data_IF_798333553434
#
_entry.id   IF_798333553434
#
_cell.length_a   1.000
_cell.length_b   1.000
_cell.length_c   1.000
_cell.angle_alpha   90.00
_cell.angle_beta   90.00
_cell.angle_gamma   90.00
#
_symmetry.space_group_name_H-M   'P 1'
#
loop_
_entity.id
_entity.type
_entity.pdbx_description
1 polymer ?
#
# COMPACT_ATOMS: atom_id res chain seq x y z
N UNK A 1 14.19 -2.49 17.25
CA UNK A 1 12.99 -3.61 16.83
C UNK A 1 11.44 -3.24 18.02
N UNK A 2 10.64 -3.42 16.67
CA UNK A 2 9.44 -3.11 18.11
C UNK A 2 9.05 -4.35 18.33
N UNK A 3 8.34 -4.49 19.42
CA UNK A 3 7.50 -5.67 20.15
C UNK A 3 6.17 -5.78 19.01
N UNK A 4 5.14 -6.79 19.36
CA UNK A 4 4.16 -7.28 18.78
C UNK A 4 3.27 -6.43 19.17
N UNK A 5 3.40 -6.02 20.27
CA UNK A 5 2.05 -5.13 21.18
C UNK A 5 2.29 -3.51 20.16
N UNK A 6 3.37 -3.02 19.88
CA UNK A 6 3.65 -2.14 19.60
C UNK A 6 3.40 -2.29 17.70
N UNK A 7 3.67 -3.06 17.06
CA UNK A 7 3.29 -3.49 15.92
C UNK A 7 1.81 -3.53 15.53
N UNK A 8 0.69 -4.11 16.71
CA UNK A 8 0.08 -4.53 16.69
C UNK A 8 -0.89 -2.72 16.79
N UNK A 9 -0.42 -2.24 17.90
CA UNK A 9 -1.03 -1.10 17.17
C UNK A 9 -0.78 0.05 16.65
N UNK A 10 -0.04 -0.47 15.31
CA UNK A 10 -0.24 0.25 14.24
C UNK A 10 -0.30 -0.19 13.08
N UNK A 11 -1.29 -1.18 13.51
CA UNK A 11 -2.21 -1.71 11.68
C UNK A 11 -3.08 -0.36 12.09
N UNK A 12 -3.93 -0.79 10.27
CA UNK A 12 -4.67 0.41 9.80
C UNK A 12 -5.74 0.42 10.34
N UNK A 13 -6.27 -0.71 11.07
CA UNK A 13 -7.37 0.01 11.77
C UNK A 13 -7.03 0.25 13.05
N UNK A 14 -6.65 0.33 13.57
CA UNK A 14 -5.59 1.37 14.57
C UNK A 14 -5.35 2.61 14.32
N UNK A 15 -4.92 2.60 13.56
CA UNK A 15 -4.26 3.74 12.50
C UNK A 15 -5.13 4.69 11.65
N UNK A 16 -6.57 4.73 12.06
CA UNK A 16 -7.32 5.46 10.94
C UNK A 16 -7.76 6.41 10.89
N UNK A 17 -7.08 7.50 12.61
CA UNK A 17 -7.19 8.70 12.33
C UNK A 17 -6.15 9.32 11.43
N UNK A 18 -4.76 8.46 11.62
CA UNK A 18 -3.68 8.56 10.41
C UNK A 18 -4.29 8.55 8.94
N UNK A 19 -4.52 7.69 8.48
CA UNK A 19 -5.59 7.27 7.24
C UNK A 19 -6.44 8.65 6.62
N UNK A 20 -7.50 8.78 8.05
CA UNK A 20 -8.57 9.62 7.84
C UNK A 20 -7.88 10.84 6.88
N UNK A 21 -6.86 11.65 8.01
CA UNK A 21 -6.36 13.18 7.01
C UNK A 21 -5.92 12.86 5.84
N UNK A 22 -5.64 11.78 5.18
CA UNK A 22 -5.65 11.88 3.52
C UNK A 22 -7.06 12.31 2.91
N UNK A 23 -8.02 12.25 3.62
CA UNK A 23 -9.27 12.02 3.09
C UNK A 23 -9.35 13.92 2.64
N UNK A 24 -9.62 14.36 1.26
CA UNK A 24 -9.92 15.95 0.68
C UNK A 24 -8.58 15.98 0.66
N UNK A 25 -7.27 15.63 0.46
CA UNK A 25 -6.07 15.88 -0.23
C UNK A 25 -5.93 15.16 -1.43
N UNK A 26 -4.73 16.21 -2.01
CA UNK A 26 -3.88 15.92 -3.09
C UNK A 26 -2.66 14.90 -2.70
N UNK A 27 -2.85 14.02 -3.68
CA UNK A 27 -1.16 12.66 -3.43
C UNK A 27 -0.38 13.49 -4.37
N UNK A 28 0.89 13.83 -3.84
CA UNK A 28 1.75 14.71 -4.18
C UNK A 28 2.81 14.01 -4.97
N UNK A 29 3.05 12.71 -3.78
CA UNK A 29 4.25 11.48 -4.45
C UNK A 29 4.45 10.44 -3.50
N UNK A 30 4.63 9.64 -4.05
CA UNK A 30 5.15 8.03 -3.39
C UNK A 30 6.43 7.50 -3.53
N UNK A 31 6.77 7.47 -2.41
CA UNK A 31 8.24 7.11 -2.15
C UNK A 31 8.30 5.35 -2.23
N UNK A 32 8.89 4.88 -3.23
CA UNK A 32 9.15 3.38 -2.45
C UNK A 32 10.46 2.76 -2.46
N UNK A 33 10.68 2.30 -1.22
CA UNK A 33 12.34 1.68 -0.43
C UNK A 33 12.41 0.51 -0.79
N UNK A 34 12.97 0.16 -2.08
CA UNK A 34 13.25 -1.18 -2.18
C UNK A 34 14.78 -1.78 -2.19
N UNK A 35 15.01 -3.42 -1.44
CA UNK A 35 15.99 -3.47 -1.13
C UNK A 35 16.59 -4.18 -2.39
N UNK A 36 16.09 -4.09 -3.69
CA UNK A 36 16.96 -4.90 -4.84
C UNK A 36 16.59 -3.63 -5.83
N UNK A 37 17.80 -4.12 -6.67
CA UNK A 37 17.83 -2.77 -7.45
C UNK A 37 16.87 -3.28 -9.02
N UNK A 38 16.55 -2.26 -9.86
CA UNK A 38 16.33 -2.63 -10.91
C UNK A 38 16.84 -4.14 -12.39
N UNK A 39 18.23 -4.43 -11.90
CA UNK A 39 18.94 -5.05 -12.35
C UNK A 39 18.70 -6.15 -11.96
N UNK A 40 18.86 -6.49 -10.80
CA UNK A 40 18.55 -7.61 -9.61
C UNK A 40 16.74 -7.85 -9.69
N UNK A 41 16.00 -7.19 -9.50
CA UNK A 41 14.43 -7.71 -10.33
C UNK A 41 14.46 -8.06 -11.88
N UNK A 42 14.67 -7.59 -12.64
CA UNK A 42 14.80 -8.42 -14.05
C UNK A 42 15.37 -9.92 -14.12
N UNK A 43 16.42 -10.03 -13.29
CA UNK A 43 17.10 -11.30 -13.30
C UNK A 43 16.17 -12.42 -13.75
N UNK A 44 15.17 -12.49 -13.22
CA UNK A 44 14.13 -14.07 -13.32
C UNK A 44 13.29 -13.85 -14.88
N UNK A 45 13.03 -12.69 -15.19
CA UNK A 45 12.29 -12.22 -16.47
C UNK A 45 10.84 -12.32 -15.85
N UNK A 46 10.01 -12.88 -14.79
CA UNK A 46 8.48 -12.17 -14.91
C UNK A 46 8.13 -11.31 -14.96
N UNK A 47 8.92 -10.04 -14.77
CA UNK A 47 8.59 -8.57 -14.62
C UNK A 47 9.41 -7.71 -15.74
N UNK A 48 8.43 -6.53 -15.90
CA UNK A 48 8.60 -5.32 -16.99
C UNK A 48 9.47 -4.15 -16.29
N UNK A 49 10.24 -3.57 -16.85
CA UNK A 49 11.17 -2.37 -16.22
C UNK A 49 9.89 -1.65 -15.68
N UNK A 50 8.72 -1.60 -16.36
CA UNK A 50 7.42 -0.77 -16.55
C UNK A 50 7.01 -1.11 -15.23
N UNK A 51 7.12 -2.50 -14.81
CA UNK A 51 6.17 -3.15 -13.18
C UNK A 51 7.05 -3.10 -12.23
N UNK A 52 8.19 -2.31 -12.34
CA UNK A 52 9.61 -2.36 -11.05
C UNK A 52 8.96 -1.66 -9.98
N UNK A 53 8.21 -0.57 -10.16
CA UNK A 53 8.09 0.28 -8.84
C UNK A 53 6.51 -0.24 -8.51
N UNK A 54 5.64 -1.07 -9.35
CA UNK A 54 4.46 -1.58 -8.85
C UNK A 54 5.17 -3.15 -8.01
N UNK A 55 5.92 -3.74 -8.78
CA UNK A 55 6.18 -5.31 -7.77
C UNK A 55 7.15 -5.23 -7.01
N UNK A 56 8.32 -4.73 -7.19
CA UNK A 56 9.28 -4.86 -6.00
C UNK A 56 9.03 -4.45 -4.98
N UNK A 57 9.34 -5.84 -4.15
CA UNK A 57 9.08 -5.87 -2.77
C UNK A 57 9.54 -4.61 -1.86
N UNK A 58 8.81 -3.64 -1.17
CA UNK A 58 9.37 -2.85 -0.36
C UNK A 58 8.13 -1.54 0.32
N UNK A 59 8.76 -1.27 1.22
CA UNK A 59 7.96 0.17 2.07
C UNK A 59 7.81 0.84 1.27
N UNK A 60 6.51 1.56 1.20
CA UNK A 60 6.16 2.97 1.31
C UNK A 60 5.88 4.22 1.71
N UNK A 61 6.06 5.16 1.08
CA UNK A 61 6.11 6.40 2.25
C UNK A 61 5.07 7.27 1.27
N UNK A 62 3.56 7.71 1.70
CA UNK A 62 2.97 8.81 0.91
C UNK A 62 3.23 10.17 1.47
N UNK A 63 3.12 10.67 0.09
CA UNK A 63 2.81 12.75 0.35
C UNK A 63 1.73 13.25 0.05
N UNK A 64 0.73 13.87 0.48
CA UNK A 64 -0.17 14.59 0.91
C UNK A 64 -0.08 16.25 0.76
N UNK A 65 -1.05 16.55 0.13
CA UNK A 65 -0.94 18.41 0.70
C UNK A 65 -0.93 18.33 2.31
N UNK A 66 -0.49 19.64 2.30
CA UNK A 66 -0.61 20.10 3.55
C UNK A 66 0.22 19.54 4.88
N UNK A 67 1.87 18.91 4.08
CA UNK A 67 2.45 18.31 5.02
C UNK A 67 2.16 16.94 5.16
N UNK A 68 1.63 16.86 4.30
CA UNK A 68 0.76 15.05 5.74
C UNK A 68 1.69 14.30 4.73
N UNK A 69 2.55 13.37 5.78
CA UNK A 69 3.32 11.74 5.31
C UNK A 69 2.92 11.24 6.33
N UNK A 70 3.33 9.87 5.63
CA UNK A 70 3.04 8.74 6.80
C UNK A 70 3.66 7.28 5.85
N UNK A 71 4.25 6.43 6.35
CA UNK A 71 4.98 5.71 6.07
C UNK A 71 3.94 4.13 5.93
N UNK A 72 3.49 2.78 5.37
CA UNK A 72 2.79 1.64 5.36
C UNK A 72 4.07 0.62 5.15
N UNK A 73 4.29 -0.26 5.58
CA UNK A 73 5.35 -1.46 5.67
C UNK A 73 4.38 -2.45 5.80
N UNK A 74 4.99 -3.56 6.09
CA UNK A 74 4.22 -5.07 6.52
C UNK A 74 4.64 -5.84 7.92
N UNK A 75 3.86 -6.17 8.61
CA UNK A 75 3.93 -7.10 9.58
C UNK A 75 3.73 -8.42 8.88
N UNK A 76 4.65 -8.89 9.03
CA UNK A 76 4.65 -11.05 8.36
C UNK A 76 3.84 -11.24 9.47
N UNK A 77 4.12 -11.54 10.37
CA UNK A 77 3.28 -12.02 11.43
C UNK A 77 2.03 -12.26 11.57
N UNK A 78 1.62 -11.26 10.70
CA UNK A 78 -0.22 -10.57 11.55
C UNK A 78 -0.54 -10.58 9.81
N UNK A 79 -0.24 -11.10 8.55
CA UNK A 79 -0.12 -11.13 7.22
C UNK A 79 -0.90 -9.43 7.18
N UNK A 80 0.05 -8.32 7.88
CA UNK A 80 -1.01 -7.54 7.94
C UNK A 80 -0.46 -5.96 7.49
N UNK A 81 -0.71 -4.57 7.11
CA UNK A 81 0.20 -3.63 6.65
C UNK A 81 -0.14 -2.62 8.02
N UNK A 82 1.12 -2.02 8.22
CA UNK A 82 0.83 -1.13 9.42
C UNK A 82 1.43 0.21 9.00
N UNK A 83 1.17 0.92 10.18
CA UNK A 83 1.36 2.68 9.42
C UNK A 83 2.31 2.63 10.10
N UNK A 84 3.45 3.52 9.65
CA UNK A 84 4.54 3.54 10.65
C UNK A 84 4.71 5.16 10.66
N UNK A 85 5.49 5.28 12.68
CA UNK A 85 5.29 6.54 13.51
C UNK A 85 6.01 7.71 12.70
N UNK A 86 6.89 7.56 11.74
CA UNK A 86 8.07 8.59 11.31
C UNK A 86 7.96 7.99 9.80
N UNK A 87 8.60 8.89 9.15
CA UNK A 87 9.14 8.94 7.78
C UNK A 87 10.60 7.89 7.76
N UNK A 88 9.95 7.23 6.43
CA UNK A 88 11.00 6.52 6.14
C UNK A 88 12.17 6.97 5.72
N UNK A 89 13.44 6.45 6.24
CA UNK A 89 14.99 7.40 5.32
C UNK A 89 15.36 5.96 4.68
N UNK A 90 16.42 6.49 3.57
CA UNK A 90 16.93 5.68 2.75
C UNK A 90 18.63 5.22 3.36
N UNK A 91 18.89 4.24 3.46
CA UNK A 91 20.30 3.26 3.93
C UNK A 91 20.76 2.88 2.68
N UNK A 92 22.02 2.15 3.08
CA UNK A 92 22.77 1.94 2.23
C UNK A 92 22.68 0.32 1.78
N UNK A 93 21.52 -0.08 2.16
CA UNK A 93 20.57 -1.30 1.58
C UNK A 93 19.23 -1.14 1.07
N UNK A 94 18.73 -0.07 1.84
CA UNK A 94 17.52 0.83 1.04
C UNK A 94 17.30 1.86 0.11
N UNK A 95 16.93 1.64 -1.28
CA UNK A 95 17.37 2.37 -2.17
C UNK A 95 15.99 3.09 -2.19
N UNK A 96 15.82 4.49 -2.31
CA UNK A 96 15.01 5.01 -2.97
C UNK A 96 14.18 5.58 -4.21
N UNK A 97 12.60 5.62 -4.52
CA UNK A 97 13.02 5.48 -5.94
C UNK A 97 11.51 6.44 -5.33
N UNK A 98 11.56 7.85 -6.41
CA UNK A 98 10.17 8.41 -6.27
C UNK A 98 9.56 8.34 -7.57
N UNK A 99 7.79 7.96 -7.76
CA UNK A 99 7.17 7.49 -8.59
C UNK A 99 7.46 8.92 -9.81
N UNK A 100 7.09 9.92 -9.29
CA UNK A 100 7.55 11.07 -10.10
C UNK A 100 8.50 10.98 -11.41
N UNK A 101 9.65 10.90 -10.56
CA UNK A 101 11.15 10.69 -11.47
C UNK A 101 11.78 10.01 -11.79
N UNK A 102 11.15 8.55 -10.96
CA UNK A 102 11.36 6.82 -11.91
C UNK A 102 11.49 6.68 -13.49
N UNK A 103 11.76 6.05 -14.30
CA UNK A 103 10.93 5.50 -15.84
C UNK A 103 10.60 4.47 -15.40
N UNK A 104 11.29 3.26 -14.39
CA UNK A 104 10.37 2.39 -14.29
C UNK A 104 8.94 2.24 -13.51
N UNK A 105 8.06 2.88 -13.74
CA UNK A 105 7.04 3.33 -13.45
C UNK A 105 6.16 3.01 -14.77
N UNK A 106 4.63 2.58 -14.77
CA UNK A 106 3.56 2.68 -15.65
C UNK A 106 3.04 4.48 -15.56
N UNK A 107 2.59 5.01 -16.94
CA UNK A 107 2.22 6.21 -16.57
C UNK A 107 0.83 6.16 -16.03
N UNK A 108 -0.21 4.97 -15.92
CA UNK A 108 -0.76 5.07 -15.60
C UNK A 108 -1.22 5.28 -13.50
N UNK A 109 -0.23 4.74 -13.45
CA UNK A 109 0.33 4.41 -12.04
C UNK A 109 0.66 6.06 -11.08
N UNK A 110 1.78 6.92 -12.41
CA UNK A 110 2.10 7.87 -12.09
C UNK A 110 1.01 9.31 -12.27
N UNK A 111 -0.14 8.80 -12.85
CA UNK A 111 -1.70 9.23 -12.79
C UNK A 111 -1.87 9.24 -11.83
N UNK A 112 -1.98 8.62 -10.69
CA UNK A 112 -2.83 9.01 -9.30
C UNK A 112 -1.61 10.05 -8.76
N UNK A 113 -0.45 10.93 -9.42
CA UNK A 113 -0.36 12.03 -8.56
C UNK A 113 -0.77 13.34 -8.93
N UNK A 114 -1.14 14.12 -8.02
CA UNK A 114 -1.89 15.38 -8.26
C UNK A 114 -3.23 14.91 -7.76
N UNK A 115 -4.05 13.92 -7.66
CA UNK A 115 -5.21 13.11 -7.32
C UNK A 115 -5.78 13.66 -5.81
N UNK A 116 -7.06 14.13 -6.04
CA UNK A 116 -7.40 14.72 -4.99
C UNK A 116 -7.84 12.41 -3.97
N UNK A 117 -7.38 11.94 -2.86
CA UNK A 117 -7.95 11.42 -2.18
C UNK A 117 -9.76 11.71 -1.38
N UNK A 118 -10.12 10.78 -1.85
CA UNK A 118 -11.90 10.84 -1.66
C UNK A 118 -12.26 10.15 -0.37
N UNK A 119 -11.72 8.58 -0.57
CA UNK A 119 -11.50 7.52 0.73
C UNK A 119 -10.59 6.63 0.83
N UNK A 120 -10.50 6.12 1.98
CA UNK A 120 -9.39 5.15 2.46
C UNK A 120 -9.99 3.64 2.76
N UNK A 121 -9.59 2.77 2.34
CA UNK A 121 -10.33 1.87 2.60
C UNK A 121 -9.37 0.51 3.10
N UNK A 122 -9.89 -0.04 4.08
CA UNK A 122 -8.75 -0.94 4.18
C UNK A 122 -9.35 -2.68 4.12
N UNK A 123 -8.95 -3.23 3.79
CA UNK A 123 -9.23 -4.45 2.86
C UNK A 123 -8.34 -5.97 3.94
N UNK A 124 -9.51 -6.57 4.36
CA UNK A 124 -9.00 -7.97 4.79
C UNK A 124 -9.30 -9.64 4.39
N UNK A 125 -7.92 -10.12 4.21
CA UNK A 125 -8.04 -11.55 3.65
C UNK A 125 -9.54 -12.66 3.97
N UNK A 126 -9.93 -12.75 2.67
CA UNK A 126 -10.69 -13.75 3.09
C UNK A 126 -9.78 -15.27 3.21
N UNK A 127 -10.47 -16.07 4.25
CA UNK A 127 -9.37 -17.61 4.22
C UNK A 127 -10.43 -18.01 4.49
N UNK A 128 -10.19 -19.53 4.44
CA UNK A 128 -10.64 -20.62 4.16
C UNK A 128 -11.42 -21.61 6.13
N UNK A 129 -10.51 -21.03 6.72
CA UNK A 129 -10.27 -21.22 8.46
C UNK A 129 -10.44 -20.20 9.23
N UNK A 130 -10.67 -20.22 10.60
CA UNK A 130 -10.79 -18.65 11.62
C UNK A 130 -10.24 -18.95 12.22
N UNK A 131 -9.39 -17.80 11.92
CA UNK A 131 -8.30 -17.02 12.78
C UNK A 131 -8.99 -15.65 13.39
N UNK A 132 -8.26 -15.52 14.09
CA UNK A 132 -8.42 -14.24 15.12
C UNK A 132 -7.20 -13.06 14.66
N UNK A 133 -6.51 -13.57 13.88
CA UNK A 133 -4.99 -12.43 13.18
C UNK A 133 -5.78 -10.91 12.05
N UNK A 134 -5.51 -10.14 12.47
CA UNK A 134 -6.29 -8.94 11.87
C UNK A 134 -6.21 -8.76 10.26
N UNK A 135 -5.52 -9.08 9.48
CA UNK A 135 -4.95 -9.40 7.66
C UNK A 135 -5.17 -8.75 7.44
N UNK A 136 -5.47 -7.25 7.52
CA UNK A 136 -5.69 -6.48 7.03
C UNK A 136 -4.12 -6.12 6.36
N UNK A 137 -4.86 -6.64 4.76
CA UNK A 137 -3.76 -7.55 3.60
C UNK A 137 -3.43 -6.62 2.72
N UNK A 138 -4.51 -4.79 2.58
CA UNK A 138 -4.64 -4.11 1.47
C UNK A 138 -4.67 -2.56 2.19
N UNK A 139 -4.43 -1.80 1.78
CA UNK A 139 -5.21 -0.28 1.97
C UNK A 139 -5.30 0.31 0.61
N UNK A 140 -6.74 0.89 0.21
CA UNK A 140 -6.58 1.49 -0.81
C UNK A 140 -7.20 3.17 -0.94
N UNK A 141 -6.77 3.93 -1.53
CA UNK A 141 -6.94 5.30 -1.89
C UNK A 141 -7.85 5.72 -3.21
N UNK A 142 -8.94 6.34 -2.84
CA UNK A 142 -9.82 6.11 -3.59
C UNK A 142 -9.36 7.80 -4.30
N UNK A 143 -9.05 7.59 -4.96
CA UNK A 143 -8.43 9.38 -5.88
C UNK A 143 -9.61 9.35 -6.82
N UNK A 144 -9.65 10.82 -6.81
CA UNK A 144 -10.58 11.51 -8.23
C UNK A 144 -10.25 11.04 -9.39
N UNK A 145 -11.38 10.66 -10.23
CA UNK A 145 -11.16 10.00 -11.89
C UNK A 145 -10.97 8.71 -11.49
N UNK A 146 -12.07 8.28 -10.91
CA UNK A 146 -12.03 6.55 -10.84
C UNK A 146 -10.27 5.88 -11.00
N UNK A 147 -9.51 6.65 -10.00
CA UNK A 147 -8.24 5.62 -9.54
C UNK A 147 -8.54 5.44 -8.71
N UNK A 148 -8.05 3.91 -8.19
CA UNK A 148 -8.01 3.51 -7.07
C UNK A 148 -6.43 3.00 -6.49
N UNK A 149 -5.55 3.66 -6.17
CA UNK A 149 -4.62 2.84 -5.91
C UNK A 149 -4.32 2.55 -4.67
N UNK A 150 -3.50 0.75 -5.05
CA UNK A 150 -3.55 -0.34 -3.15
C UNK A 150 -2.17 -0.21 -3.12
N UNK A 151 -2.04 -0.35 -1.95
CA UNK A 151 -0.55 -0.90 -1.02
C UNK A 151 -1.40 -2.35 -0.39
N UNK A 152 -0.70 -3.33 -1.21
CA UNK A 152 -1.27 -4.68 -0.82
C UNK A 152 -0.17 -5.70 -0.90
N UNK A 153 -0.87 -6.71 -0.14
CA UNK A 153 0.21 -7.97 0.13
C UNK A 153 -0.36 -9.27 0.24
N UNK A 154 0.13 -10.41 0.31
CA UNK A 154 -0.96 -11.77 0.03
C UNK A 154 -1.60 -11.62 -1.17
N UNK A 155 -2.41 -10.60 -1.39
CA UNK A 155 -3.34 -11.04 -2.88
C UNK A 155 -3.01 -11.65 -3.62
N UNK A 156 -1.82 -12.04 -4.55
CA UNK A 156 -1.19 -12.31 -5.63
C UNK A 156 -0.69 -13.88 -5.18
N UNK A 157 -1.13 -14.51 -4.07
CA UNK A 157 -0.31 -15.59 -4.04
C UNK A 157 0.93 -15.62 -3.94
N UNK A 158 1.70 -14.62 -3.86
CA UNK A 158 3.17 -14.33 -3.05
C UNK A 158 3.22 -14.11 -1.61
N UNK A 159 4.16 -14.88 -1.39
CA UNK A 159 4.09 -15.08 0.30
C UNK A 159 5.46 -13.82 0.54
N UNK A 160 5.79 -13.15 -0.49
CA UNK A 160 6.89 -12.48 -0.02
C UNK A 160 6.51 -10.81 -1.08
N UNK A 161 4.96 -10.88 -1.25
CA UNK A 161 4.68 -9.34 -1.92
C UNK A 161 4.09 -8.33 -1.20
N UNK A 162 4.84 -7.08 -1.18
CA UNK A 162 4.25 -5.93 -1.19
C UNK A 162 4.19 -5.14 -2.34
N UNK A 163 2.75 -4.97 -2.72
CA UNK A 163 2.92 -4.39 -4.49
C UNK A 163 1.78 -2.97 -4.07
N UNK A 164 2.29 -2.17 -4.96
CA UNK A 164 1.65 -0.92 -5.29
C UNK A 164 0.88 -1.54 -6.54
N UNK A 165 -0.54 -1.52 -6.25
CA UNK A 165 -1.38 -1.79 -7.62
C UNK A 165 -2.17 -0.71 -7.84
N UNK A 166 -3.03 -1.21 -9.16
CA UNK A 166 -4.21 -0.13 -9.63
C UNK A 166 -5.23 -0.94 -9.18
N UNK A 167 -6.53 -0.61 -9.25
CA UNK A 167 -7.68 -1.38 -8.44
C UNK A 167 -8.13 -2.55 -9.50
N UNK A 168 -7.89 -2.32 -11.15
CA UNK A 168 -8.35 -3.30 -11.89
C UNK A 168 -7.08 -4.71 -12.18
N UNK A 169 -6.25 -4.33 -11.56
CA UNK A 169 -4.67 -5.38 -10.93
C UNK A 169 -4.82 -6.35 -9.13
N UNK A 170 -6.20 -5.58 -8.51
CA UNK A 170 -6.46 -6.41 -7.39
C UNK A 170 -7.29 -7.47 -7.66
N UNK A 171 -7.31 -8.65 -6.50
CA UNK A 171 -8.22 -9.89 -6.95
C UNK A 171 -8.74 -9.94 -5.95
N UNK A 172 -10.34 -8.72 -6.27
CA UNK A 172 -11.05 -8.38 -4.95
C UNK A 172 -11.92 -10.25 -4.27
N UNK A 173 -11.95 -10.71 -5.02
CA UNK A 173 -12.22 -12.56 -5.03
C UNK A 173 -11.68 -12.59 -3.38
N UNK A 174 -10.55 -12.46 -3.21
CA UNK A 174 -9.64 -12.94 -2.28
C UNK A 174 -10.12 -11.84 -0.61
N UNK A 175 -10.74 -11.06 -1.71
CA UNK A 175 -11.14 -10.29 -0.09
C UNK A 175 -12.51 -10.40 1.31
N UNK A 176 -12.28 -10.53 2.22
CA UNK A 176 -13.54 -10.82 2.92
C UNK A 176 -14.53 -9.70 3.62
N UNK A 177 -13.43 -8.39 3.49
CA UNK A 177 -14.21 -7.30 3.87
C UNK A 177 -13.83 -6.18 3.55
N UNK A 178 -13.98 -5.12 3.06
CA UNK A 178 -13.48 -3.42 2.94
C UNK A 178 -14.09 -2.88 4.42
N UNK A 179 -13.54 -2.42 4.46
CA UNK A 179 -13.67 -0.50 5.67
C UNK A 179 -13.86 0.46 4.94
N UNK A 180 -14.91 1.26 4.81
CA UNK A 180 -14.71 2.58 4.31
C UNK A 180 -13.70 3.71 5.12
N UNK A 181 -13.26 4.55 5.32
CA UNK A 181 -12.66 5.69 6.00
C UNK A 181 -14.20 6.28 6.07
N UNK A 182 -14.12 6.84 4.94
CA UNK A 182 -14.86 8.02 4.38
C UNK A 182 -16.41 7.75 4.95
N UNK A 183 -17.18 6.32 5.00
CA UNK A 183 -18.37 5.96 5.16
C UNK A 183 -18.26 5.68 6.53
N UNK A 184 -17.20 5.16 7.24
CA UNK A 184 -16.92 4.57 8.80
C UNK A 184 -17.91 3.38 8.80
N UNK A 185 -18.28 2.08 7.47
CA UNK A 185 -18.89 1.16 7.63
C UNK A 185 -18.37 0.50 6.58
N UNK A 186 -17.98 -0.69 6.78
CA UNK A 186 -18.00 -1.77 5.52
C UNK A 186 -18.81 -1.82 4.11
N UNK A 187 -17.90 -1.76 3.27
CA UNK A 187 -18.66 -2.14 1.94
C UNK A 187 -18.53 -3.04 1.15
N UNK A 188 -19.52 -3.83 -0.20
CA UNK A 188 -19.04 -4.70 -0.74
C UNK A 188 -17.11 -4.54 -1.47
N UNK A 189 -16.41 -5.22 -1.20
CA UNK A 189 -15.22 -5.34 -1.74
C UNK A 189 -15.45 -5.69 -3.05
N UNK A 190 -16.69 -6.02 -3.72
CA UNK A 190 -17.09 -6.16 -5.29
C UNK A 190 -17.06 -4.74 -6.11
N UNK A 191 -17.23 -3.92 -5.17
CA UNK A 191 -18.18 -2.78 -5.88
C UNK A 191 -16.94 -1.44 -6.08
#
# INVERSE_FOLDING_TARGET
MLTDDELFNMLLSKQKDILNQSIGRRLIEVDRFFGSDLPSFLEGGYFTETEFFSHNPGAIQLHFEGNLTYGLDVYGEQLSIFVLPGTLSSDEFTKLYRLSETSAASPTLKNCLGKTCHDVRIWTLQEDFESEEAKEVAVSYLLNGESEMFYCIYLLEDCDSDYLLLGQDVPRDRVASCFSIALGDYIDPRQ
#
